data_IF_980038772799
#
_entry.id   IF_980038772799
#
_cell.length_a   1.000
_cell.length_b   1.000
_cell.length_c   1.000
_cell.angle_alpha   90.00
_cell.angle_beta   90.00
_cell.angle_gamma   90.00
#
_symmetry.space_group_name_H-M   'P 1'
#
loop_
_entity.id
_entity.type
_entity.pdbx_description
1 polymer ?
#
# COMPACT_ATOMS: atom_id res chain seq x y z
N UNK A 1 -24.41 -5.74 0.50
CA UNK A 1 -25.28 -5.40 -1.17
C UNK A 1 -23.81 -5.63 -2.34
N UNK A 2 -24.45 -6.53 -2.69
CA UNK A 2 -23.60 -7.23 -4.22
C UNK A 2 -23.42 -5.99 -5.14
N UNK A 3 -22.29 -5.49 -5.47
CA UNK A 3 -21.79 -4.43 -6.34
C UNK A 3 -22.96 -4.93 -8.09
N UNK A 4 -23.93 -3.82 -8.46
CA UNK A 4 -24.16 -4.20 -9.64
C UNK A 4 -24.30 -5.30 -10.66
N UNK A 5 -23.04 -5.11 -11.31
CA UNK A 5 -21.86 -5.70 -12.14
C UNK A 5 -21.73 -7.47 -11.84
N UNK A 6 -22.27 -7.76 -10.51
CA UNK A 6 -22.13 -9.16 -10.01
C UNK A 6 -23.23 -9.28 -9.39
N UNK A 7 -24.09 -8.95 -9.72
CA UNK A 7 -25.35 -8.88 -9.55
C UNK A 7 -26.61 -10.04 -10.57
N UNK A 8 -27.26 -10.89 -10.03
CA UNK A 8 -28.19 -11.54 -10.95
C UNK A 8 -29.06 -11.03 -11.84
N UNK A 9 -29.25 -11.01 -12.90
CA UNK A 9 -30.24 -9.90 -13.68
C UNK A 9 -31.54 -11.08 -14.32
N UNK A 10 -32.32 -11.09 -12.79
CA UNK A 10 -33.30 -11.59 -12.95
C UNK A 10 -34.50 -11.62 -14.07
N UNK A 11 -34.38 -10.50 -15.03
CA UNK A 11 -35.22 -10.17 -15.80
C UNK A 11 -34.71 -11.34 -17.28
N UNK A 12 -33.44 -11.80 -16.62
CA UNK A 12 -33.12 -12.94 -18.09
C UNK A 12 -33.50 -14.22 -17.75
N UNK A 13 -34.09 -14.31 -16.80
CA UNK A 13 -34.56 -15.49 -16.37
C UNK A 13 -36.16 -15.76 -16.65
N UNK A 14 -36.34 -16.84 -17.18
CA UNK A 14 -37.67 -17.83 -16.99
C UNK A 14 -38.31 -17.99 -15.74
N UNK A 15 -39.88 -17.33 -15.85
CA UNK A 15 -40.71 -17.48 -14.90
C UNK A 15 -40.23 -18.94 -14.09
N UNK A 16 -40.37 -20.09 -14.73
CA UNK A 16 -40.14 -21.54 -13.82
C UNK A 16 -38.85 -20.99 -13.24
N UNK A 17 -37.58 -20.79 -13.57
CA UNK A 17 -36.07 -20.61 -13.02
C UNK A 17 -36.32 -19.66 -11.76
N UNK A 18 -37.17 -18.46 -12.05
CA UNK A 18 -37.40 -17.46 -10.71
C UNK A 18 -38.53 -18.03 -10.05
N UNK A 19 -39.37 -19.12 -10.11
CA UNK A 19 -39.71 -19.97 -9.11
C UNK A 19 -38.49 -20.63 -8.10
N UNK A 20 -37.97 -21.46 -9.05
CA UNK A 20 -37.08 -22.02 -8.16
C UNK A 20 -36.14 -21.53 -7.38
N UNK A 21 -35.32 -20.19 -7.94
CA UNK A 21 -35.24 -19.14 -6.63
C UNK A 21 -35.71 -18.56 -5.82
N UNK A 22 -36.87 -18.43 -5.77
CA UNK A 22 -37.93 -17.92 -4.77
C UNK A 22 -37.81 -19.24 -3.87
N UNK A 23 -38.03 -20.79 -4.05
CA UNK A 23 -37.94 -21.85 -3.42
C UNK A 23 -37.03 -21.90 -2.59
N UNK A 24 -35.85 -21.82 -3.21
CA UNK A 24 -34.05 -21.75 -2.97
C UNK A 24 -34.46 -20.59 -1.55
N UNK A 25 -34.44 -19.65 -2.10
CA UNK A 25 -33.80 -19.01 -0.74
C UNK A 25 -34.85 -18.71 0.26
N UNK A 26 -36.43 -18.75 -0.03
CA UNK A 26 -37.26 -18.82 1.15
C UNK A 26 -37.71 -19.84 1.68
N UNK A 27 -37.53 -21.11 1.12
CA UNK A 27 -37.34 -22.89 1.83
C UNK A 27 -38.87 -22.81 1.99
N UNK A 28 -40.19 -21.62 2.05
CA UNK A 28 -41.64 -22.24 1.82
C UNK A 28 -42.01 -21.99 0.70
N UNK A 29 -43.63 -22.98 0.87
CA UNK A 29 -44.67 -23.03 -0.29
C UNK A 29 -45.08 -21.96 -1.25
N UNK A 30 -44.32 -21.51 -2.61
CA UNK A 30 -44.67 -20.37 -3.10
C UNK A 30 -46.62 -20.01 -3.59
N UNK A 31 -46.48 -18.94 -3.32
CA UNK A 31 -48.11 -18.66 -4.22
C UNK A 31 -48.50 -18.87 -5.34
N UNK A 32 -49.60 -19.95 -5.82
CA UNK A 32 -49.94 -20.53 -6.92
C UNK A 32 -50.12 -19.04 -7.83
N UNK A 33 -49.68 -19.39 -9.24
CA UNK A 33 -49.56 -17.84 -9.92
C UNK A 33 -48.79 -17.30 -10.09
N UNK A 34 -47.49 -16.77 -9.01
CA UNK A 34 -47.30 -15.50 -8.73
C UNK A 34 -46.15 -15.08 -10.56
N UNK A 35 -46.80 -13.72 -10.64
CA UNK A 35 -46.27 -13.21 -12.00
C UNK A 35 -45.07 -12.87 -11.86
N UNK A 36 -44.04 -12.92 -13.11
CA UNK A 36 -42.53 -12.56 -13.37
C UNK A 36 -42.17 -11.75 -12.42
N UNK A 37 -42.94 -10.34 -12.64
CA UNK A 37 -42.70 -9.07 -11.91
C UNK A 37 -42.66 -8.92 -10.04
N UNK A 38 -43.51 -10.17 -10.04
CA UNK A 38 -43.70 -10.40 -8.58
C UNK A 38 -42.69 -11.12 -8.36
N UNK A 39 -41.95 -12.26 -9.15
CA UNK A 39 -40.84 -12.89 -8.24
C UNK A 39 -40.15 -12.52 -8.34
N UNK A 40 -39.53 -11.16 -9.21
CA UNK A 40 -38.58 -10.16 -9.44
C UNK A 40 -38.43 -9.66 -8.32
N UNK A 41 -39.29 -8.88 -7.84
CA UNK A 41 -39.45 -8.23 -6.95
C UNK A 41 -39.16 -8.37 -5.43
N UNK A 42 -40.03 -9.78 -5.26
CA UNK A 42 -39.85 -10.98 -4.37
C UNK A 42 -38.16 -11.22 -3.87
N UNK A 43 -37.50 -11.56 -4.90
CA UNK A 43 -35.86 -11.90 -4.94
C UNK A 43 -34.93 -11.00 -4.86
N UNK A 44 -35.46 -9.59 -5.24
CA UNK A 44 -34.70 -8.43 -4.60
C UNK A 44 -34.81 -8.25 -3.42
N UNK A 45 -36.09 -8.11 -2.85
CA UNK A 45 -36.20 -8.22 -1.29
C UNK A 45 -35.92 -9.24 -0.42
N UNK A 46 -35.58 -10.12 -0.86
CA UNK A 46 -34.95 -11.51 -0.66
C UNK A 46 -33.89 -11.13 -0.63
N UNK A 47 -32.65 -10.67 -1.65
CA UNK A 47 -31.82 -10.85 -1.56
C UNK A 47 -30.84 -9.40 -0.32
N UNK A 48 -31.83 -8.48 -0.30
CA UNK A 48 -31.94 -6.67 0.08
C UNK A 48 -31.70 -7.46 1.28
N UNK A 49 -32.64 -8.62 2.16
CA UNK A 49 -32.67 -8.89 3.54
C UNK A 49 -31.56 -10.15 3.56
N UNK A 50 -30.99 -10.33 2.96
CA UNK A 50 -30.06 -11.46 2.85
C UNK A 50 -28.90 -10.91 4.04
N UNK A 51 -28.51 -11.56 4.96
CA UNK A 51 -27.49 -11.43 5.84
C UNK A 51 -26.34 -12.57 5.48
N UNK A 52 -24.66 -11.95 4.88
CA UNK A 52 -24.58 -13.06 4.81
C UNK A 52 -23.39 -13.38 5.96
N UNK A 53 -23.52 -14.65 6.87
CA UNK A 53 -23.37 -15.25 8.18
C UNK A 53 -21.62 -15.40 8.16
N UNK A 54 -20.88 -13.86 7.42
CA UNK A 54 -19.53 -14.06 7.56
C UNK A 54 -18.98 -14.43 8.64
N UNK A 55 -19.25 -14.64 10.01
CA UNK A 55 -18.92 -15.57 11.27
C UNK A 55 -18.69 -17.15 11.13
N UNK A 56 -19.82 -17.45 10.42
CA UNK A 56 -20.16 -19.38 10.35
C UNK A 56 -19.31 -19.51 8.86
N UNK A 57 -18.50 -18.94 8.85
CA UNK A 57 -17.12 -19.46 7.63
C UNK A 57 -15.89 -19.66 8.37
N UNK A 58 -15.79 -20.79 7.92
CA UNK A 58 -14.27 -21.05 8.80
C UNK A 58 -12.54 -20.23 8.55
N UNK A 59 -12.31 -20.03 9.85
CA UNK A 59 -11.27 -18.96 9.95
C UNK A 59 -10.15 -19.03 8.78
N UNK A 60 -10.21 -19.84 7.96
CA UNK A 60 -9.12 -19.78 6.61
C UNK A 60 -10.06 -19.06 5.72
N UNK A 61 -10.89 -19.36 5.28
CA UNK A 61 -11.53 -18.93 4.55
C UNK A 61 -12.19 -17.00 4.65
N UNK A 62 -12.26 -16.84 6.38
CA UNK A 62 -11.99 -15.20 6.61
C UNK A 62 -10.77 -14.89 6.62
N UNK A 63 -9.80 -14.94 6.79
CA UNK A 63 -8.46 -14.78 6.52
C UNK A 63 -8.41 -14.75 4.90
N UNK A 64 -9.02 -15.05 4.10
CA UNK A 64 -8.68 -14.96 2.53
C UNK A 64 -9.81 -14.14 2.10
N UNK A 65 -10.55 -13.58 2.54
CA UNK A 65 -11.40 -12.79 2.60
C UNK A 65 -10.73 -11.22 3.37
N UNK A 66 -9.87 -11.36 4.19
CA UNK A 66 -9.20 -10.04 5.35
C UNK A 66 -8.03 -9.97 3.97
N UNK A 67 -7.72 -10.90 3.93
CA UNK A 67 -6.31 -10.24 2.84
C UNK A 67 -6.85 -9.08 1.61
N UNK A 68 -8.10 -9.75 0.76
CA UNK A 68 -8.45 -8.71 -0.21
C UNK A 68 -9.15 -7.44 0.62
N UNK A 69 -9.50 -7.64 1.42
CA UNK A 69 -10.33 -6.19 2.08
C UNK A 69 -9.29 -5.22 2.67
N UNK A 70 -8.34 -5.98 3.59
CA UNK A 70 -7.22 -5.31 4.16
C UNK A 70 -5.88 -4.94 3.75
N UNK A 71 -5.33 -5.15 2.27
CA UNK A 71 -4.45 -5.46 1.28
C UNK A 71 -4.53 -4.09 0.71
N UNK A 72 -3.68 -3.18 0.92
CA UNK A 72 -3.64 -1.91 -0.24
C UNK A 72 -2.83 -1.82 -1.74
N UNK A 73 -3.38 -2.71 -2.83
CA UNK A 73 -3.00 -2.57 -3.55
C UNK A 73 -3.21 -1.45 -4.88
N UNK A 74 -2.58 -0.35 -4.81
CA UNK A 74 -2.47 0.70 -5.66
C UNK A 74 -2.37 0.53 -7.28
N UNK A 75 -1.93 -0.30 -7.61
CA UNK A 75 -1.38 -0.84 -8.91
C UNK A 75 -2.69 -2.31 -9.49
N UNK A 76 -3.76 -2.33 -8.47
CA UNK A 76 -5.10 -3.21 -8.95
C UNK A 76 -5.99 -2.20 -8.73
N UNK A 77 -5.47 -1.08 -8.47
CA UNK A 77 -6.70 -0.08 -7.93
C UNK A 77 -7.00 -0.59 -7.12
N UNK A 78 -6.73 -1.24 -5.89
CA UNK A 78 -7.41 -1.87 -4.98
C UNK A 78 -7.04 -0.79 -3.59
N UNK A 79 -8.30 -0.44 -2.87
CA UNK A 79 -7.90 0.03 -1.25
C UNK A 79 -8.35 -0.74 -0.33
N UNK A 80 -7.00 -0.36 1.05
CA UNK A 80 -7.56 -1.03 1.91
C UNK A 80 -8.94 -0.21 2.63
N UNK A 81 -9.66 -1.45 3.18
CA UNK A 81 -10.92 -0.70 3.72
C UNK A 81 -10.80 -1.11 5.48
N UNK A 82 -10.20 -0.54 6.47
CA UNK A 82 -9.96 -1.11 7.71
C UNK A 82 -11.18 -0.36 8.55
N UNK A 83 -12.55 -0.17 7.80
CA UNK A 83 -13.28 -0.21 8.58
C UNK A 83 -13.64 -1.55 9.00
N UNK A 84 -13.40 -2.91 8.48
CA UNK A 84 -14.08 -4.15 8.68
C UNK A 84 -13.40 -4.29 10.29
N UNK A 85 -11.75 -3.44 10.31
CA UNK A 85 -11.24 -3.65 11.84
C UNK A 85 -12.15 -3.25 12.97
N UNK A 86 -13.10 -2.70 12.80
CA UNK A 86 -13.56 -1.64 14.05
C UNK A 86 -15.54 -2.81 14.05
N UNK A 87 -15.21 -3.80 13.48
CA UNK A 87 -16.96 -4.51 13.67
C UNK A 87 -17.00 -5.13 14.50
N UNK A 88 -15.95 -6.20 14.89
CA UNK A 88 -15.72 -6.72 16.39
C UNK A 88 -14.62 -7.15 16.73
N UNK A 89 -14.19 -7.86 18.09
CA UNK A 89 -13.36 -8.31 18.83
C UNK A 89 -12.15 -9.50 18.17
N UNK A 90 -13.25 -10.14 17.95
CA UNK A 90 -12.87 -11.41 16.95
C UNK A 90 -12.51 -11.39 15.86
N UNK A 91 -12.70 -10.42 14.81
CA UNK A 91 -12.67 -9.77 13.54
C UNK A 91 -10.87 -9.19 13.40
N UNK A 92 -11.17 -8.06 14.83
CA UNK A 92 -10.23 -7.15 14.65
C UNK A 92 -8.74 -8.48 15.52
N UNK A 93 -9.06 -9.28 16.23
CA UNK A 93 -7.69 -10.24 16.50
C UNK A 93 -7.31 -11.20 15.21
N UNK A 94 -8.27 -11.70 14.56
CA UNK A 94 -8.02 -12.56 13.60
C UNK A 94 -6.97 -11.80 12.14
N UNK A 95 -7.57 -10.59 12.22
CA UNK A 95 -7.27 -9.51 11.26
C UNK A 95 -6.42 -9.24 11.35
N UNK A 96 -5.88 -8.34 12.25
CA UNK A 96 -4.83 -7.58 13.15
C UNK A 96 -3.34 -7.89 11.93
N UNK A 97 -2.65 -9.67 12.10
CA UNK A 97 -1.80 -9.87 11.98
C UNK A 97 -1.72 -9.67 10.29
N UNK A 98 -2.79 -10.02 9.80
CA UNK A 98 -2.61 -9.64 8.15
C UNK A 98 -2.83 -8.02 7.53
N UNK A 99 -3.65 -7.18 8.14
CA UNK A 99 -3.44 -6.28 7.97
C UNK A 99 -1.55 -5.25 8.34
N UNK A 100 -1.44 -6.23 9.03
CA UNK A 100 0.34 -5.57 9.71
C UNK A 100 1.25 -6.13 8.85
N UNK A 101 0.97 -7.24 8.34
CA UNK A 101 2.43 -8.19 7.52
C UNK A 101 2.06 -7.87 5.88
N UNK A 102 0.63 -7.50 5.85
CA UNK A 102 0.64 -6.69 4.35
C UNK A 102 0.53 -4.99 3.71
N UNK A 103 0.58 -4.29 5.29
CA UNK A 103 1.07 -3.11 4.80
C UNK A 103 1.86 -3.11 4.24
N UNK A 104 2.18 -2.55 2.95
CA UNK A 104 2.71 -1.50 1.87
C UNK A 104 2.59 -0.61 1.99
N UNK A 105 3.71 0.40 1.79
CA UNK A 105 3.65 1.93 2.02
C UNK A 105 4.59 2.10 1.17
N UNK A 106 4.09 2.25 0.18
CA UNK A 106 5.07 3.47 -1.35
C UNK A 106 4.98 4.75 -1.27
N UNK A 107 6.08 4.89 -1.24
CA UNK A 107 6.78 6.84 -0.89
C UNK A 107 7.12 6.73 -2.33
N UNK A 108 7.32 8.00 -3.27
CA UNK A 108 7.28 8.17 -4.55
C UNK A 108 8.74 9.28 -3.83
N UNK A 109 9.73 9.26 -3.95
CA UNK A 109 10.61 10.24 -3.30
C UNK A 109 11.47 11.06 -4.69
N UNK A 110 11.31 12.17 -4.91
CA UNK A 110 12.12 12.82 -5.85
C UNK A 110 12.90 13.62 -5.55
N UNK A 111 14.53 13.14 -5.42
CA UNK A 111 15.58 14.10 -4.99
C UNK A 111 16.15 15.06 -6.11
N UNK A 112 15.89 15.93 -5.97
CA UNK A 112 16.96 17.37 -7.10
C UNK A 112 17.93 17.94 -6.44
N UNK A 113 19.02 17.80 -6.76
CA UNK A 113 20.75 18.41 -6.40
C UNK A 113 20.41 19.32 -7.60
N UNK A 114 20.50 20.72 -6.84
CA UNK A 114 21.11 21.95 -7.42
C UNK A 114 22.73 22.22 -6.50
N UNK A 115 23.71 21.52 -7.47
CA UNK A 115 25.55 22.30 -7.61
C UNK A 115 25.16 23.79 -6.88
N UNK A 116 24.55 24.81 -7.63
CA UNK A 116 24.75 26.10 -7.39
C UNK A 116 24.36 26.26 -6.18
N UNK A 117 23.13 25.93 -5.15
CA UNK A 117 22.31 26.13 -4.20
C UNK A 117 22.87 25.41 -2.73
N UNK A 118 24.50 24.56 -3.18
CA UNK A 118 24.76 23.86 -1.97
C UNK A 118 23.50 22.86 -1.33
N UNK A 119 22.90 22.40 -2.06
CA UNK A 119 21.66 21.80 -1.70
C UNK A 119 20.96 21.03 -2.45
N UNK A 120 19.88 20.03 -1.91
CA UNK A 120 19.21 19.54 -2.83
C UNK A 120 17.56 19.29 -2.04
N UNK A 121 17.17 18.80 -3.10
CA UNK A 121 15.43 19.06 -2.06
C UNK A 121 15.02 17.53 -2.30
N UNK A 122 13.87 17.09 -1.19
CA UNK A 122 13.48 15.91 -1.41
C UNK A 122 12.02 15.77 -1.60
N UNK A 123 10.76 16.08 -2.78
CA UNK A 123 9.57 16.00 -3.00
C UNK A 123 9.56 14.48 -2.56
N UNK A 124 8.17 14.58 -1.73
CA UNK A 124 7.48 12.82 -1.65
C UNK A 124 6.09 12.58 -1.96
N UNK A 125 6.04 12.07 -3.03
CA UNK A 125 4.59 11.53 -3.24
C UNK A 125 4.19 10.29 -2.86
N UNK A 126 3.30 9.61 -2.58
CA UNK A 126 2.76 8.43 -2.63
C UNK A 126 1.39 8.38 -1.46
N UNK A 127 1.71 7.37 -0.64
CA UNK A 127 0.58 6.86 0.09
C UNK A 127 1.07 8.29 1.34
N UNK A 128 1.74 8.73 1.93
CA UNK A 128 2.57 10.22 2.09
C UNK A 128 2.76 10.93 1.42
N UNK A 129 1.86 12.11 1.32
CA UNK A 129 2.19 13.54 0.70
C UNK A 129 2.93 14.52 0.98
N UNK A 130 4.10 14.89 1.18
CA UNK A 130 5.18 15.90 1.78
C UNK A 130 5.81 17.07 0.18
N UNK A 131 5.17 17.96 0.86
CA UNK A 131 6.08 18.95 -0.47
C UNK A 131 6.76 19.95 0.86
N UNK A 132 7.35 19.66 0.84
CA UNK A 132 8.52 20.19 1.87
C UNK A 132 9.61 20.99 1.42
N UNK A 133 10.06 21.99 1.20
CA UNK A 133 11.61 22.66 0.96
C UNK A 133 12.41 21.69 1.62
N UNK A 134 13.32 21.06 1.59
CA UNK A 134 14.64 20.55 2.36
C UNK A 134 15.65 21.66 2.64
N UNK A 135 15.05 22.78 2.23
CA UNK A 135 16.26 24.38 2.89
C UNK A 135 15.70 25.14 3.96
N UNK A 136 14.05 24.60 4.90
CA UNK A 136 13.52 25.37 5.34
C UNK A 136 13.55 24.64 6.56
N UNK A 137 14.65 24.41 7.51
CA UNK A 137 14.20 23.85 8.42
C UNK A 137 14.54 21.99 8.70
N UNK A 138 15.29 21.30 9.10
CA UNK A 138 15.10 19.86 9.83
C UNK A 138 14.20 19.56 10.39
N UNK A 139 13.98 20.69 11.39
CA UNK A 139 13.18 20.28 12.52
C UNK A 139 11.13 20.49 12.06
N UNK A 140 11.25 21.53 10.89
CA UNK A 140 9.94 20.87 10.02
C UNK A 140 9.87 19.60 9.48
N UNK A 141 10.51 19.52 8.47
CA UNK A 141 10.73 18.24 8.23
C UNK A 141 10.59 16.54 9.02
N UNK A 142 11.36 16.72 10.02
CA UNK A 142 10.86 15.90 11.57
C UNK A 142 9.77 15.83 12.04
N UNK A 143 9.29 17.26 12.19
CA UNK A 143 8.19 17.23 12.80
C UNK A 143 6.55 16.79 12.07
N UNK A 144 6.97 17.23 10.70
CA UNK A 144 5.80 16.86 9.72
C UNK A 144 5.96 15.33 9.31
N UNK A 145 7.23 15.20 8.86
CA UNK A 145 7.38 13.40 9.03
C UNK A 145 7.14 12.63 10.02
N UNK A 146 7.86 13.21 11.45
CA UNK A 146 7.47 12.21 12.39
C UNK A 146 5.54 12.35 12.76
N UNK A 147 5.35 13.09 12.65
CA UNK A 147 3.55 12.97 12.91
C UNK A 147 3.04 12.44 11.85
N UNK A 148 3.46 12.05 10.95
CA UNK A 148 3.00 11.32 9.41
C UNK A 148 3.18 9.91 9.67
N UNK A 149 4.44 9.82 9.59
CA UNK A 149 5.46 8.36 10.16
C UNK A 149 4.43 7.65 11.52
N UNK A 150 4.27 8.64 12.67
CA UNK A 150 3.70 8.26 14.02
C UNK A 150 2.49 7.23 14.10
N UNK A 151 1.76 7.36 12.53
CA UNK A 151 0.61 6.51 11.97
C UNK A 151 0.96 5.32 12.12
N UNK A 152 2.54 4.74 11.57
CA UNK A 152 3.56 3.72 10.74
C UNK A 152 3.87 2.53 11.88
N UNK A 153 3.87 2.66 12.80
CA UNK A 153 4.91 2.03 13.78
C UNK A 153 3.79 -0.17 14.03
N UNK A 154 3.34 0.03 12.90
CA UNK A 154 3.16 -1.45 12.53
C UNK A 154 3.25 -2.20 10.61
N UNK A 155 3.91 -1.44 10.33
CA UNK A 155 4.50 -1.66 8.70
C UNK A 155 5.02 -2.91 9.06
N UNK A 156 4.61 -3.56 8.10
CA UNK A 156 5.66 -5.49 7.94
C UNK A 156 6.48 -5.39 6.59
N UNK A 157 5.80 -3.53 5.78
CA UNK A 157 7.13 -3.72 4.67
C UNK A 157 6.79 -2.10 4.03
N UNK A 158 7.87 -1.78 3.70
CA UNK A 158 8.01 -0.73 2.92
C UNK A 158 8.76 -0.29 1.57
N UNK A 159 8.03 0.24 0.94
CA UNK A 159 8.68 0.74 -0.68
C UNK A 159 9.11 1.83 -0.98
N UNK A 160 10.07 2.32 -1.37
CA UNK A 160 10.23 3.43 -1.75
C UNK A 160 10.61 3.78 -3.33
N UNK A 161 9.81 4.42 -4.20
CA UNK A 161 10.77 4.78 -5.51
C UNK A 161 11.50 6.07 -5.50
N UNK A 162 13.01 5.81 -5.34
CA UNK A 162 14.03 7.13 -5.38
C UNK A 162 14.21 7.34 -6.57
N UNK A 163 13.48 8.85 -7.13
CA UNK A 163 14.06 9.49 -8.68
C UNK A 163 15.05 10.35 -8.50
N UNK A 164 16.38 10.33 -8.87
CA UNK A 164 17.33 10.88 -8.95
C UNK A 164 17.31 12.07 -9.73
N UNK A 165 17.31 12.88 -9.45
CA UNK A 165 17.58 14.43 -10.44
C UNK A 165 18.88 15.22 -10.27
N UNK A 166 19.51 15.54 -11.57
CA UNK A 166 20.53 16.08 -11.61
C UNK A 166 20.26 17.72 -12.33
N UNK A 167 20.37 19.11 -11.55
CA UNK A 167 20.10 19.77 -12.68
C UNK A 167 21.34 20.84 -12.73
N UNK A 168 21.95 20.87 -13.64
CA UNK A 168 23.30 21.35 -14.13
C UNK A 168 24.62 20.56 -14.32
N UNK A 169 25.52 21.20 -14.97
CA UNK A 169 26.70 20.89 -15.46
C UNK A 169 27.61 19.90 -14.46
N UNK A 170 27.99 19.09 -13.75
CA UNK A 170 28.91 18.89 -13.12
C UNK A 170 30.13 19.58 -12.64
N UNK A 171 30.60 20.14 -11.83
CA UNK A 171 31.41 21.38 -11.76
C UNK A 171 32.20 20.94 -9.95
N UNK A 172 33.20 19.73 -10.52
CA UNK A 172 33.91 18.99 -9.50
C UNK A 172 33.50 19.05 -8.27
N UNK A 173 32.03 19.28 -7.58
CA UNK A 173 32.04 19.19 -6.44
C UNK A 173 31.49 18.15 -5.78
N UNK A 174 32.03 17.51 -4.57
CA UNK A 174 31.30 16.61 -3.56
C UNK A 174 29.77 16.00 -3.72
N UNK A 175 29.69 15.44 -4.48
CA UNK A 175 28.01 15.27 -4.76
C UNK A 175 27.22 13.90 -3.42
N UNK A 176 28.09 14.41 -2.30
CA UNK A 176 27.01 13.57 -1.39
C UNK A 176 25.83 13.70 -0.98
N UNK A 177 25.23 12.39 -0.41
CA UNK A 177 23.69 12.45 -0.25
C UNK A 177 22.89 12.66 1.18
N UNK A 178 23.80 13.39 2.03
CA UNK A 178 23.57 13.32 3.41
C UNK A 178 21.99 13.79 3.75
N UNK A 179 21.44 14.74 3.22
CA UNK A 179 19.64 14.93 3.01
C UNK A 179 18.83 13.35 2.72
N UNK A 180 19.68 12.50 1.89
CA UNK A 180 18.77 11.12 1.56
C UNK A 180 19.40 9.88 2.48
N UNK A 181 20.54 10.04 3.04
CA UNK A 181 20.71 9.76 4.31
C UNK A 181 20.33 9.49 5.74
N UNK A 182 19.79 11.07 5.79
CA UNK A 182 19.55 11.30 6.93
C UNK A 182 17.54 11.40 6.71
N UNK A 183 17.32 11.07 5.58
CA UNK A 183 15.89 10.56 5.30
C UNK A 183 15.43 9.09 5.65
N UNK A 184 16.61 8.56 4.98
CA UNK A 184 16.49 6.99 5.59
C UNK A 184 16.37 6.85 6.84
N UNK A 185 17.39 7.37 7.67
CA UNK A 185 17.17 7.22 8.98
C UNK A 185 16.33 7.43 9.71
N UNK A 186 15.50 8.38 9.45
CA UNK A 186 14.25 9.17 9.83
C UNK A 186 13.29 8.28 9.64
N UNK A 187 13.15 7.44 8.14
CA UNK A 187 12.56 6.51 8.05
C UNK A 187 12.27 5.36 8.76
N UNK A 188 13.50 4.92 9.26
CA UNK A 188 14.13 3.45 10.06
C UNK A 188 13.49 3.69 11.65
N UNK A 189 13.49 5.11 12.28
CA UNK A 189 13.50 4.99 13.69
C UNK A 189 11.83 4.97 14.34
N UNK A 190 10.84 5.34 13.57
CA UNK A 190 9.38 4.95 14.16
C UNK A 190 8.80 3.21 13.50
N UNK A 191 9.58 2.73 12.40
CA UNK A 191 9.47 1.81 12.04
C UNK A 191 9.86 0.23 12.58
N UNK A 192 9.38 0.27 13.91
CA UNK A 192 10.08 -0.56 14.70
C UNK A 192 9.58 -2.09 13.98
N UNK A 193 8.73 -2.26 13.21
CA UNK A 193 8.18 -4.27 13.07
C UNK A 193 8.54 -4.20 11.27
N UNK A 194 9.20 -3.22 11.06
CA UNK A 194 9.60 -3.74 9.59
C UNK A 194 10.44 -4.37 8.80
N UNK A 195 10.53 -5.22 8.48
CA UNK A 195 10.56 -6.72 8.17
C UNK A 195 11.02 -6.49 6.49
N UNK A 196 10.40 -5.94 5.58
CA UNK A 196 11.24 -5.91 3.95
C UNK A 196 10.78 -4.31 3.79
N UNK A 197 12.65 -4.28 3.16
CA UNK A 197 12.39 -2.73 2.73
C UNK A 197 13.15 -2.70 1.18
N UNK A 198 11.77 -2.24 0.01
CA UNK A 198 12.40 -2.37 -1.03
C UNK A 198 12.60 -1.01 -1.77
N UNK A 199 13.77 -0.68 -1.98
CA UNK A 199 13.85 0.55 -3.17
C UNK A 199 14.07 0.34 -4.57
N UNK A 200 13.20 1.19 -5.32
CA UNK A 200 13.39 0.93 -7.15
C UNK A 200 14.34 2.80 -7.47
N UNK A 201 15.17 2.52 -7.91
CA UNK A 201 15.91 3.63 -8.04
C UNK A 201 15.72 4.24 -9.95
N UNK A 202 15.59 4.93 -9.85
CA UNK A 202 15.45 6.02 -11.07
C UNK A 202 16.11 7.26 -10.57
N UNK A 203 17.30 6.82 -12.12
CA UNK A 203 18.46 7.61 -12.09
C UNK A 203 17.70 8.28 -13.58
N UNK A 204 17.55 10.18 -13.09
CA UNK A 204 17.05 10.58 -14.91
C UNK A 204 18.16 11.84 -14.79
N UNK A 205 18.93 11.97 -16.28
CA UNK A 205 19.90 12.84 -16.85
C UNK A 205 20.68 13.65 -15.94
N UNK A 206 21.86 13.01 -15.19
CA UNK A 206 22.73 13.59 -14.82
C UNK A 206 24.16 13.00 -14.47
N UNK A 207 25.67 13.82 -14.61
CA UNK A 207 27.13 12.92 -14.04
C UNK A 207 26.63 13.28 -12.41
N UNK A 208 26.12 11.98 -12.12
CA UNK A 208 26.22 11.34 -10.44
C UNK A 208 27.32 10.79 -10.42
N UNK A 209 28.21 11.27 -9.39
CA UNK A 209 29.00 10.40 -8.79
C UNK A 209 28.63 8.61 -8.30
N UNK A 210 29.19 8.25 -9.16
CA UNK A 210 28.97 6.61 -8.65
C UNK A 210 29.58 6.43 -7.35
N UNK A 211 30.62 6.93 -6.48
CA UNK A 211 30.85 6.31 -5.55
C UNK A 211 29.97 6.89 -4.31
N UNK A 212 29.22 8.26 -4.65
CA UNK A 212 28.18 8.78 -3.61
C UNK A 212 27.44 7.60 -3.75
N UNK A 213 26.89 7.41 -4.61
CA UNK A 213 25.79 6.76 -4.61
C UNK A 213 25.81 5.29 -3.91
N UNK A 214 26.91 4.72 -4.19
CA UNK A 214 27.76 3.33 -3.95
C UNK A 214 27.92 3.93 -2.00
N UNK A 215 28.18 5.01 -1.91
CA UNK A 215 28.14 5.17 -0.08
C UNK A 215 26.87 5.60 0.22
N UNK A 216 25.86 5.72 -0.21
CA UNK A 216 24.33 5.93 -0.17
C UNK A 216 23.89 4.64 -0.05
N UNK A 217 24.12 3.34 -0.60
CA UNK A 217 23.46 2.04 -0.87
C UNK A 217 24.29 1.32 0.29
N UNK A 218 25.64 1.41 0.39
CA UNK A 218 25.95 0.85 1.92
C UNK A 218 25.58 1.28 2.91
N UNK A 219 25.13 2.48 3.04
CA UNK A 219 24.66 3.33 4.21
C UNK A 219 23.32 2.46 4.79
N UNK A 220 22.19 2.66 3.59
CA UNK A 220 20.98 1.68 3.73
C UNK A 220 21.05 0.46 3.76
N UNK A 221 22.15 -0.56 3.28
CA UNK A 221 22.52 -1.72 3.78
C UNK A 221 22.95 -2.50 5.30
N UNK A 222 23.92 -1.29 5.55
CA UNK A 222 24.12 -0.98 7.06
C UNK A 222 22.56 -1.34 7.88
N UNK A 223 21.94 -0.09 7.66
CA UNK A 223 21.24 0.31 8.29
C UNK A 223 19.76 -0.98 8.27
N UNK A 224 20.07 -1.88 7.31
CA UNK A 224 19.05 -2.81 6.98
C UNK A 224 19.46 -3.72 7.79
N UNK A 225 20.75 -4.42 7.83
CA UNK A 225 21.52 -5.52 8.20
C UNK A 225 21.35 -5.42 9.82
N UNK A 226 21.63 -4.29 10.14
CA UNK A 226 21.56 -3.96 12.08
C UNK A 226 20.23 -4.37 12.43
N UNK A 227 19.03 -4.14 12.03
CA UNK A 227 17.43 -4.32 11.70
C UNK A 227 17.39 -5.72 11.78
N UNK A 228 17.51 -6.09 11.11
CA UNK A 228 17.32 -7.59 10.53
C UNK A 228 15.93 -7.57 9.45
N UNK A 229 16.36 -6.81 8.40
CA UNK A 229 15.44 -5.78 7.10
C UNK A 229 15.92 -6.50 6.16
N UNK A 230 14.82 -7.40 5.29
CA UNK A 230 15.27 -7.83 4.06
C UNK A 230 14.92 -6.58 3.49
N UNK A 231 16.03 -6.33 2.82
CA UNK A 231 16.78 -4.99 1.61
C UNK A 231 16.42 -6.00 0.20
N UNK A 232 15.54 -4.96 -0.75
CA UNK A 232 15.39 -5.35 -1.83
C UNK A 232 15.79 -4.23 -2.73
N UNK A 233 16.93 -4.01 -3.59
CA UNK A 233 16.90 -2.56 -4.31
C UNK A 233 16.74 -3.30 -5.97
N UNK A 234 16.24 -2.64 -6.48
CA UNK A 234 15.55 -2.63 -7.83
C UNK A 234 16.27 -1.29 -9.07
N UNK A 235 16.33 -1.91 -10.36
CA UNK A 235 16.97 -1.25 -11.21
C UNK A 235 18.15 -0.11 -10.85
N UNK A 236 19.09 -0.14 -10.03
CA UNK A 236 20.35 -0.37 -9.40
C UNK A 236 21.47 -0.33 -10.71
N UNK A 237 22.28 0.47 -10.68
CA UNK A 237 23.25 0.38 -11.56
C UNK A 237 24.25 -0.84 -11.31
N UNK A 238 24.14 -1.39 -12.20
CA UNK A 238 25.09 -2.87 -11.77
C UNK A 238 26.44 -2.25 -11.59
N UNK A 239 27.38 -1.45 -11.83
CA UNK A 239 28.74 -1.01 -11.23
C UNK A 239 28.72 -0.75 -9.99
N UNK A 240 27.25 -0.48 -9.23
CA UNK A 240 27.58 0.01 -8.03
C UNK A 240 26.81 -1.06 -6.70
N UNK A 241 26.14 -2.29 -7.45
CA UNK A 241 25.96 -3.73 -6.94
C UNK A 241 27.45 -4.52 -6.82
N UNK A 242 28.24 -4.14 -7.64
CA UNK A 242 29.58 -5.31 -7.77
C UNK A 242 30.67 -4.71 -6.60
N UNK A 243 30.47 -3.38 -6.25
CA UNK A 243 31.81 -2.58 -5.51
C UNK A 243 31.37 -2.81 -3.92
N UNK A 244 30.26 -3.43 -3.68
CA UNK A 244 29.67 -3.79 -2.66
C UNK A 244 30.01 -5.47 -2.01
N UNK A 245 30.77 -6.68 -1.58
CA UNK A 245 30.18 -7.80 -0.77
C UNK A 245 29.81 -7.55 0.47
#
# INVERSE_FOLDING_TARGET
MTLPQFALRYKDFSQADLQLFVKARNGRRMRKNASKKSLIKELGALDEAATFPFMDLPPEMRNLVYEQILTHNRFAGRRAWPAILRTSKSVYEESKSIFEADKVISIDATYRCFPRLHGGYVDLKGDVKFQDMLHTLQRHFERDLGSKLKLLPSIGSLKIKLRLFSIGPPRGQDMSFPKIKYFIDMLFRPCRGLKRFEIEWRIQDGVFDLDALASLVAHIRTQCVARGIALQLKDLPQSVEESNP
#
